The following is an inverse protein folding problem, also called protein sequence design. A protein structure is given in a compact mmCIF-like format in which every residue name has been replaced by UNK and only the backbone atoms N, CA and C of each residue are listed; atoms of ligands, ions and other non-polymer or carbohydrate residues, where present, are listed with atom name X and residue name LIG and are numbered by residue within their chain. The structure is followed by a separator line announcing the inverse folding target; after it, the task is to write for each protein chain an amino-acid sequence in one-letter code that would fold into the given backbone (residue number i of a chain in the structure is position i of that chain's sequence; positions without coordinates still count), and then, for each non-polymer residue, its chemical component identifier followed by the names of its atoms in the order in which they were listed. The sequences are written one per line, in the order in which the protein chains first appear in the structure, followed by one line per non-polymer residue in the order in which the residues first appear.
data_IF_770388324906
#
_entry.id   IF_770388324906
#
_cell.length_a   1.000
_cell.length_b   1.000
_cell.length_c   1.000
_cell.angle_alpha   90.00
_cell.angle_beta   90.00
_cell.angle_gamma   90.00
#
_symmetry.space_group_name_H-M   'P 1'
#
loop_
_entity.id
_entity.type
_entity.pdbx_description
1 polymer ?
#
# COMPACT_ATOMS: atom_id res chain seq x y z
N UNK A 1 -49.32 -19.43 -13.27
CA UNK A 1 -48.09 -19.25 -11.86
C UNK A 1 -47.36 -18.15 -12.04
N UNK A 2 -47.07 -17.22 -11.36
CA UNK A 2 -46.34 -16.17 -11.32
C UNK A 2 -45.27 -16.29 -10.74
N UNK A 3 -44.01 -16.08 -11.17
CA UNK A 3 -42.53 -16.12 -9.97
C UNK A 3 -42.97 -14.44 -9.85
N UNK A 4 -42.82 -14.48 -8.46
CA UNK A 4 -42.41 -13.53 -7.83
C UNK A 4 -41.22 -13.88 -7.58
N UNK A 5 -40.28 -12.86 -8.35
CA UNK A 5 -38.37 -12.86 -7.88
C UNK A 5 -38.55 -11.85 -6.60
N UNK A 6 -38.35 -12.01 -5.38
CA UNK A 6 -37.62 -11.24 -4.62
C UNK A 6 -36.35 -10.60 -4.74
N UNK A 7 -36.19 -9.71 -5.01
CA UNK A 7 -34.87 -9.11 -4.75
C UNK A 7 -34.10 -9.28 -3.12
N UNK A 8 -33.57 -10.01 -2.93
CA UNK A 8 -32.89 -9.87 -1.65
C UNK A 8 -31.70 -9.02 -1.81
N UNK A 9 -31.99 -7.71 -1.01
CA UNK A 9 -31.13 -6.73 -0.98
C UNK A 9 -29.86 -7.39 -1.07
N UNK A 10 -29.04 -7.20 -2.73
CA UNK A 10 -27.35 -7.25 -2.40
C UNK A 10 -26.93 -6.09 -1.48
N UNK A 11 -26.13 -6.14 -0.66
CA UNK A 11 -25.57 -5.50 -0.16
C UNK A 11 -24.12 -5.31 -0.81
N UNK A 12 -24.08 -3.98 -1.65
CA UNK A 12 -23.04 -3.88 -2.58
C UNK A 12 -21.69 -3.00 -1.55
N UNK A 13 -21.55 -3.95 -0.68
CA UNK A 13 -20.28 -4.14 -0.37
C UNK A 13 -19.24 -4.74 -1.12
N UNK A 14 -18.53 -3.98 -2.43
CA UNK A 14 -16.95 -4.38 -2.91
C UNK A 14 -16.39 -5.27 -1.67
N UNK A 15 -16.32 -6.67 -2.50
CA UNK A 15 -15.50 -7.09 -1.35
C UNK A 15 -14.22 -7.18 -1.54
N UNK A 16 -13.56 -6.01 -0.23
CA UNK A 16 -12.02 -5.92 -0.17
C UNK A 16 -11.51 -6.69 0.41
N UNK A 17 -11.29 -8.19 -0.67
CA UNK A 17 -10.56 -9.08 -0.53
C UNK A 17 -8.87 -9.46 -0.92
N UNK A 18 -8.16 -8.39 -1.89
CA UNK A 18 -6.79 -7.78 -2.23
C UNK A 18 -6.13 -8.50 -0.89
N UNK A 19 -4.71 -9.76 -1.41
CA UNK A 19 -3.93 -10.33 -0.15
C UNK A 19 -3.05 -10.24 -1.07
N UNK A 20 -1.40 -9.41 -0.34
CA UNK A 20 0.07 -9.64 -0.81
C UNK A 20 0.84 -10.11 0.17
N UNK A 21 1.83 -10.80 -0.50
CA UNK A 21 2.49 -11.58 0.20
C UNK A 21 4.28 -11.09 -0.17
N UNK A 22 4.69 -10.86 0.43
CA UNK A 22 6.45 -10.62 0.32
C UNK A 22 7.06 -11.84 1.16
N UNK A 23 7.76 -12.85 0.33
CA UNK A 23 8.73 -13.08 1.21
C UNK A 23 10.35 -13.09 0.76
N UNK A 24 11.23 -12.57 1.89
CA UNK A 24 12.51 -11.82 1.76
C UNK A 24 13.09 -13.49 0.78
N UNK A 25 14.53 -12.86 0.60
CA UNK A 25 15.24 -13.77 -0.16
C UNK A 25 15.92 -14.77 1.06
N UNK A 26 16.05 -14.97 2.18
CA UNK A 26 16.28 -15.82 2.06
C UNK A 26 15.29 -16.66 3.42
N UNK A 27 13.83 -16.38 2.68
CA UNK A 27 12.98 -17.68 3.10
C UNK A 27 12.39 -18.01 2.02
N UNK A 28 13.24 -17.94 0.83
CA UNK A 28 12.89 -17.93 -0.96
C UNK A 28 13.96 -19.88 -0.79
N UNK A 29 13.62 -20.70 -1.52
CA UNK A 29 14.74 -21.81 -1.99
C UNK A 29 15.82 -21.38 -2.65
N UNK A 30 15.50 -20.75 -3.67
CA UNK A 30 16.38 -20.09 -4.58
C UNK A 30 17.08 -18.46 -4.23
N UNK A 31 16.81 -18.03 -3.39
CA UNK A 31 17.38 -16.89 -2.89
C UNK A 31 16.45 -15.63 -3.53
N UNK A 32 15.76 -15.98 -4.16
CA UNK A 32 14.57 -14.94 -4.98
C UNK A 32 13.96 -13.75 -3.53
N UNK A 33 13.45 -12.32 -3.87
CA UNK A 33 12.39 -12.13 -3.26
C UNK A 33 10.88 -12.36 -4.41
N UNK A 34 10.09 -13.18 -3.15
CA UNK A 34 8.58 -13.51 -3.89
C UNK A 34 7.70 -12.67 -3.63
N UNK A 35 7.13 -12.12 -4.84
CA UNK A 35 6.17 -11.08 -4.39
C UNK A 35 5.05 -11.96 -5.29
N UNK A 36 3.69 -11.73 -4.09
CA UNK A 36 2.39 -12.17 -4.68
C UNK A 36 1.80 -11.16 -4.58
N UNK A 37 0.46 -10.90 -4.90
CA UNK A 37 -0.75 -10.25 -4.75
C UNK A 37 -1.89 -10.86 -6.02
N UNK A 38 -2.85 -11.10 -4.74
CA UNK A 38 -4.46 -11.30 -5.49
C UNK A 38 -4.96 -9.43 -5.52
N UNK A 39 -6.11 -10.05 -6.50
CA UNK A 39 -6.71 -8.37 -6.86
C UNK A 39 -8.03 -9.13 -7.05
N UNK A 40 -8.42 -8.83 -6.01
CA UNK A 40 -10.22 -8.48 -5.62
C UNK A 40 -11.17 -7.37 -5.73
N UNK A 41 -11.20 -7.22 -7.09
CA UNK A 41 -12.34 -5.95 -7.35
C UNK A 41 -13.65 -6.24 -7.82
N UNK A 42 -14.73 -7.07 -7.73
CA UNK A 42 -15.96 -7.70 -7.98
C UNK A 42 -15.93 -8.99 -8.33
N UNK A 43 -16.79 -9.07 -9.08
CA UNK A 43 -17.41 -10.50 -9.42
C UNK A 43 -17.34 -11.17 -10.47
N UNK A 44 -16.98 -9.95 -11.80
CA UNK A 44 -16.77 -10.23 -13.09
C UNK A 44 -15.72 -9.33 -14.01
N UNK A 45 -14.61 -9.19 -13.03
CA UNK A 45 -13.83 -8.37 -14.12
C UNK A 45 -13.09 -8.91 -14.81
N UNK A 46 -12.56 -8.21 -15.76
CA UNK A 46 -11.42 -8.62 -17.15
C UNK A 46 -10.47 -8.15 -16.75
N UNK A 47 -9.03 -8.47 -16.60
CA UNK A 47 -7.57 -7.76 -16.72
C UNK A 47 -7.13 -7.93 -18.17
N UNK A 48 -6.53 -6.83 -18.25
CA UNK A 48 -5.67 -6.58 -19.73
C UNK A 48 -4.46 -6.23 -19.20
N UNK A 49 -3.42 -7.57 -19.38
CA UNK A 49 -1.91 -6.99 -19.73
C UNK A 49 -1.70 -6.28 -20.43
N UNK A 50 -1.14 -5.02 -20.54
CA UNK A 50 -0.59 -4.09 -21.46
C UNK A 50 0.74 -4.47 -21.32
N UNK A 51 1.44 -3.86 -22.58
CA UNK A 51 3.22 -3.72 -22.40
C UNK A 51 2.89 -2.10 -22.71
N UNK A 52 3.82 -1.48 -22.38
CA UNK A 52 3.65 0.02 -22.02
C UNK A 52 5.28 0.19 -23.07
N UNK A 53 5.83 0.34 -23.87
CA UNK A 53 6.92 0.89 -24.30
C UNK A 53 7.76 2.40 -23.62
N UNK A 54 8.74 2.37 -23.91
CA UNK A 54 9.36 3.38 -23.25
C UNK A 54 8.89 4.71 -24.08
N UNK A 55 8.78 5.85 -23.39
CA UNK A 55 8.68 7.12 -24.24
C UNK A 55 9.19 8.38 -24.22
N UNK A 56 9.78 9.12 -24.79
CA UNK A 56 9.99 10.58 -24.88
C UNK A 56 9.44 11.76 -24.79
N UNK A 57 9.52 12.45 -23.95
CA UNK A 57 8.87 13.81 -24.30
C UNK A 57 9.47 14.93 -24.27
N UNK A 58 8.54 16.11 -24.79
CA UNK A 58 9.43 17.40 -24.82
C UNK A 58 9.40 18.33 -23.86
N UNK A 59 10.54 19.31 -23.20
CA UNK A 59 10.30 19.93 -22.07
C UNK A 59 9.40 20.17 -21.95
N UNK A 60 8.98 20.49 -20.77
CA UNK A 60 7.79 21.09 -19.95
C UNK A 60 6.51 20.04 -19.95
N UNK A 61 6.59 18.84 -20.62
CA UNK A 61 5.21 18.07 -20.68
C UNK A 61 4.81 17.68 -19.27
N UNK A 62 3.90 17.02 -19.02
CA UNK A 62 3.05 17.04 -17.97
C UNK A 62 2.50 15.81 -17.99
N UNK A 63 2.32 14.93 -16.87
CA UNK A 63 1.56 13.63 -16.28
C UNK A 63 0.02 14.65 -15.80
N UNK A 64 -1.20 14.27 -16.48
CA UNK A 64 -2.14 14.45 -15.89
C UNK A 64 -2.87 13.79 -14.94
N UNK A 65 -3.43 13.97 -13.53
CA UNK A 65 -4.12 13.15 -12.66
C UNK A 65 -5.63 13.41 -12.81
N UNK A 66 -6.29 12.26 -12.01
CA UNK A 66 -7.44 12.14 -12.10
C UNK A 66 -8.09 13.21 -11.74
N UNK A 67 -7.95 13.69 -11.11
CA UNK A 67 -8.34 14.49 -10.04
C UNK A 67 -8.39 16.23 -10.99
N UNK A 68 -7.81 16.46 -12.20
CA UNK A 68 -7.78 17.36 -13.03
C UNK A 68 -6.70 18.25 -12.56
N UNK A 69 -5.48 18.00 -12.25
CA UNK A 69 -3.77 18.61 -11.78
C UNK A 69 -3.10 17.90 -12.51
N UNK A 70 -1.75 18.39 -12.28
CA UNK A 70 -0.56 17.67 -13.48
C UNK A 70 0.99 17.98 -12.33
N UNK A 71 1.56 16.92 -12.89
CA UNK A 71 2.38 16.50 -12.54
C UNK A 71 3.67 16.93 -14.05
N UNK A 72 4.96 17.69 -13.14
CA UNK A 72 6.02 17.30 -14.49
C UNK A 72 6.29 16.36 -14.72
N UNK A 73 6.62 15.59 -16.29
CA UNK A 73 6.94 14.95 -16.71
C UNK A 73 8.64 14.80 -17.07
N UNK A 74 8.86 13.86 -17.30
CA UNK A 74 10.18 13.55 -17.10
C UNK A 74 10.72 13.50 -18.62
N UNK A 75 11.75 13.44 -19.23
CA UNK A 75 12.40 13.99 -20.95
C UNK A 75 12.10 12.17 -21.37
N UNK A 76 12.63 10.39 -20.61
CA UNK A 76 12.27 9.58 -20.87
C UNK A 76 11.71 8.82 -19.86
N UNK A 77 11.10 8.06 -20.01
CA UNK A 77 10.29 7.01 -19.16
C UNK A 77 10.33 5.52 -19.63
N UNK A 78 10.76 4.78 -18.56
CA UNK A 78 10.82 2.96 -18.34
C UNK A 78 9.33 2.35 -19.21
N UNK A 79 9.72 1.15 -19.66
CA UNK A 79 8.80 0.51 -20.09
C UNK A 79 8.67 -0.53 -19.00
N UNK A 80 6.73 -0.88 -18.89
CA UNK A 80 6.36 -1.81 -18.22
C UNK A 80 5.45 -2.31 -18.65
N UNK A 81 5.13 -3.51 -17.61
CA UNK A 81 4.15 -4.68 -17.88
C UNK A 81 3.23 -3.74 -17.04
N UNK A 82 1.79 -3.85 -17.18
CA UNK A 82 0.71 -3.14 -16.69
C UNK A 82 -0.64 -4.39 -17.03
N UNK A 83 -0.62 -4.65 -15.58
CA UNK A 83 -1.99 -5.29 -15.34
C UNK A 83 -3.38 -4.57 -14.98
N UNK A 84 -4.13 -3.95 -15.77
CA UNK A 84 -5.29 -3.36 -15.60
C UNK A 84 -6.79 -3.70 -15.43
N UNK A 85 -7.02 -3.82 -14.38
CA UNK A 85 -8.83 -4.11 -14.46
C UNK A 85 -9.46 -2.40 -14.52
N UNK A 86 -10.08 -2.88 -16.06
CA UNK A 86 -10.79 -1.78 -16.26
C UNK A 86 -11.77 -1.22 -15.34
N UNK A 87 -12.27 0.13 -15.21
CA UNK A 87 -13.50 0.59 -14.27
C UNK A 87 -13.07 0.94 -12.61
N UNK A 88 -11.85 0.31 -12.67
CA UNK A 88 -11.03 0.54 -11.00
C UNK A 88 -9.71 1.53 -10.88
N UNK A 89 -10.16 2.46 -10.19
CA UNK A 89 -8.55 3.50 -10.41
C UNK A 89 -7.32 2.86 -9.73
N UNK A 90 -7.36 2.10 -8.38
CA UNK A 90 -6.56 1.49 -7.49
C UNK A 90 -6.04 -0.03 -7.57
N UNK A 91 -6.80 -1.13 -8.08
CA UNK A 91 -6.61 -2.32 -8.94
C UNK A 91 -5.26 -2.05 -9.85
N UNK A 92 -4.29 -3.10 -10.05
CA UNK A 92 -3.19 -2.31 -10.97
C UNK A 92 -1.78 -3.67 -10.31
N UNK A 93 -1.56 -4.18 -11.07
CA UNK A 93 0.08 -4.84 -10.75
C UNK A 93 1.07 -4.20 -11.75
N UNK A 94 2.15 -3.59 -11.60
CA UNK A 94 2.83 -3.27 -12.48
C UNK A 94 4.56 -3.79 -12.34
N UNK A 95 5.17 -4.01 -13.29
CA UNK A 95 6.44 -4.89 -13.31
C UNK A 95 7.38 -3.82 -14.55
N UNK A 96 8.13 -3.02 -14.16
CA UNK A 96 8.57 -2.25 -14.76
C UNK A 96 9.69 -3.17 -15.51
N UNK A 97 10.65 -2.85 -16.80
CA UNK A 97 11.63 -3.03 -17.55
C UNK A 97 12.96 -3.18 -16.56
N UNK A 98 13.20 -2.94 -15.32
CA UNK A 98 14.24 -3.11 -14.71
C UNK A 98 13.78 -3.86 -13.11
N UNK A 99 12.51 -4.81 -13.46
CA UNK A 99 12.29 -5.56 -12.24
C UNK A 99 11.62 -5.32 -11.34
N UNK A 100 11.29 -3.98 -11.05
CA UNK A 100 10.31 -3.19 -10.14
C UNK A 100 9.05 -3.21 -9.96
N UNK A 101 8.66 -4.71 -9.50
CA UNK A 101 7.78 -4.97 -9.20
C UNK A 101 6.46 -3.56 -8.28
N UNK A 102 5.02 -3.47 -8.49
CA UNK A 102 4.62 -2.51 -8.08
C UNK A 102 2.88 -3.13 -7.50
N UNK A 103 2.75 -3.29 -6.19
CA UNK A 103 1.11 -3.57 -6.11
C UNK A 103 0.54 -3.38 -4.74
N UNK A 104 -0.47 -3.12 -4.67
CA UNK A 104 -1.23 -2.58 -3.33
C UNK A 104 -2.73 -2.77 -2.99
N UNK A 105 -2.78 -2.83 -1.82
CA UNK A 105 -4.18 -3.07 -1.16
C UNK A 105 -4.84 -1.56 -0.54
N UNK A 106 -6.18 -1.51 -0.86
CA UNK A 106 -6.34 -0.25 -0.38
C UNK A 106 -6.58 -0.37 1.29
N UNK A 107 -6.25 0.94 2.03
CA UNK A 107 -6.45 0.74 3.42
C UNK A 107 -7.97 2.09 3.68
N UNK A 108 -8.67 1.89 5.04
CA UNK A 108 -9.25 2.94 5.13
C UNK A 108 -8.57 4.04 6.73
N UNK A 109 -8.41 4.95 6.35
CA UNK A 109 -7.81 5.54 7.46
C UNK A 109 -8.38 6.35 8.51
N UNK A 110 -7.72 7.54 9.10
CA UNK A 110 -8.73 8.30 10.03
C UNK A 110 -8.75 9.53 9.56
N UNK A 111 -8.44 9.57 8.31
CA UNK A 111 -8.12 10.85 8.02
C UNK A 111 -9.47 11.60 7.37
N UNK A 112 -9.44 13.20 7.66
CA UNK A 112 -11.15 13.73 7.12
C UNK A 112 -11.18 13.70 5.58
N UNK A 113 -12.45 14.05 5.60
CA UNK A 113 -12.73 14.47 3.81
C UNK A 113 -11.50 15.01 3.29
N UNK A 114 -11.98 14.76 1.38
CA UNK A 114 -10.71 15.16 0.63
C UNK A 114 -10.88 16.56 0.61
N UNK A 115 -12.25 16.97 0.73
CA UNK A 115 -12.13 18.88 0.91
C UNK A 115 -11.64 19.79 2.28
N UNK A 116 -11.32 18.81 2.75
CA UNK A 116 -11.01 19.07 4.28
C UNK A 116 -9.36 19.08 4.18
N UNK A 117 -8.99 17.94 3.79
CA UNK A 117 -7.37 17.83 3.94
C UNK A 117 -6.74 18.98 2.18
N UNK A 118 -8.12 19.44 0.94
CA UNK A 118 -7.44 19.93 -0.05
C UNK A 118 -7.48 21.50 1.02
N UNK A 119 -8.13 21.51 2.21
CA UNK A 119 -8.82 23.26 2.08
C UNK A 119 -7.15 23.55 3.30
N UNK A 120 -6.94 22.36 3.51
CA UNK A 120 -5.13 22.69 4.10
C UNK A 120 -4.61 22.82 3.91
N UNK A 121 -4.22 22.51 2.28
CA UNK A 121 -2.99 22.41 1.43
C UNK A 121 -2.11 21.70 1.57
N UNK A 122 -2.69 20.01 2.02
CA UNK A 122 -2.21 18.64 2.21
C UNK A 122 -2.18 17.71 0.74
N UNK A 123 -3.48 18.47 -0.21
CA UNK A 123 -3.60 18.26 -1.69
C UNK A 123 -3.17 19.20 -2.73
N UNK A 124 -2.42 19.06 -3.29
CA UNK A 124 -1.55 19.70 -4.25
C UNK A 124 -1.91 19.31 -5.72
N UNK A 125 -2.49 20.14 -6.60
CA UNK A 125 -2.81 19.62 -7.89
C UNK A 125 -3.84 18.20 -7.84
N UNK A 126 -5.15 18.85 -6.75
CA UNK A 126 -5.49 17.38 -6.31
C UNK A 126 -4.98 15.67 -5.59
N UNK A 127 -3.70 16.11 -5.62
CA UNK A 127 -3.44 15.06 -5.23
C UNK A 127 -3.10 13.45 -6.20
N UNK A 128 -2.24 12.71 -5.48
CA UNK A 128 -1.93 11.55 -5.86
C UNK A 128 -3.01 10.52 -6.08
N UNK A 129 -2.81 9.85 -7.10
CA UNK A 129 -3.90 8.45 -6.82
C UNK A 129 -3.50 7.45 -8.17
N UNK A 130 -4.89 7.32 -8.71
CA UNK A 130 -4.20 5.98 -9.86
C UNK A 130 -3.30 5.98 -10.61
N UNK A 131 -2.68 6.91 -11.25
CA UNK A 131 -1.50 7.17 -11.43
C UNK A 131 -0.43 7.00 -10.73
N UNK A 132 -0.03 7.45 -9.53
CA UNK A 132 1.43 7.32 -8.78
C UNK A 132 1.80 6.39 -9.41
N UNK A 133 1.56 4.90 -8.90
CA UNK A 133 2.19 3.51 -9.25
C UNK A 133 2.62 3.48 -10.31
N UNK A 134 2.04 4.45 -11.51
CA UNK A 134 2.84 3.77 -12.99
C UNK A 134 3.88 5.50 -12.89
N UNK A 135 3.73 6.51 -12.83
CA UNK A 135 5.34 7.48 -12.13
C UNK A 135 5.87 6.87 -11.97
N UNK A 136 5.70 5.67 -10.65
CA UNK A 136 6.92 5.14 -9.99
C UNK A 136 7.37 4.24 -10.94
N UNK A 137 7.05 3.29 -11.67
CA UNK A 137 7.31 2.42 -12.89
C UNK A 137 8.11 3.53 -13.44
N UNK A 138 7.95 3.91 -14.15
CA UNK A 138 8.00 4.93 -15.10
C UNK A 138 9.52 5.46 -14.82
N UNK A 139 9.67 5.85 -13.41
CA UNK A 139 11.05 6.56 -13.33
C UNK A 139 11.78 5.87 -12.32
N UNK A 140 11.71 4.86 -11.97
CA UNK A 140 12.79 4.08 -10.84
C UNK A 140 13.40 2.57 -11.36
N UNK A 141 14.29 2.89 -11.25
CA UNK A 141 15.44 1.59 -11.92
C UNK A 141 15.69 0.43 -10.46
N UNK A 142 15.32 0.50 -9.25
CA UNK A 142 15.74 -0.08 -7.83
C UNK A 142 14.22 0.31 -7.08
N UNK A 143 13.82 -0.47 -6.11
CA UNK A 143 13.00 -0.47 -5.13
C UNK A 143 13.26 1.22 -4.60
N UNK A 144 14.44 0.97 -3.98
CA UNK A 144 14.50 2.23 -2.94
C UNK A 144 14.31 3.94 -3.56
N UNK A 145 15.10 3.70 -5.23
CA UNK A 145 14.15 4.78 -5.90
C UNK A 145 12.79 4.86 -6.18
N UNK A 146 12.38 4.13 -6.35
CA UNK A 146 11.09 3.92 -6.42
C UNK A 146 9.93 4.44 -5.07
N UNK A 147 10.63 4.23 -3.88
CA UNK A 147 10.28 4.72 -2.42
C UNK A 147 10.60 6.30 -2.00
N UNK A 148 11.60 6.19 -2.50
CA UNK A 148 12.47 7.89 -2.31
C UNK A 148 11.55 8.58 -2.96
N UNK A 149 11.53 8.38 -4.23
CA UNK A 149 10.17 8.97 -5.63
C UNK A 149 8.99 8.88 -5.32
N UNK A 150 9.03 8.05 -4.69
CA UNK A 150 6.97 8.39 -4.04
C UNK A 150 7.36 8.78 -2.20
N UNK A 151 8.13 9.06 -2.09
CA UNK A 151 8.32 10.07 -0.62
C UNK A 151 8.46 11.95 -1.06
N UNK A 152 9.23 11.92 -2.60
CA UNK A 152 8.85 13.37 -2.93
C UNK A 152 7.55 13.47 -3.06
N UNK A 153 6.99 12.62 -4.21
CA UNK A 153 5.86 13.24 -4.51
C UNK A 153 4.83 13.42 -4.07
N UNK A 154 5.08 12.18 -2.35
CA UNK A 154 3.77 12.02 -1.35
C UNK A 154 4.06 13.79 -0.64
N UNK A 155 5.29 13.97 -0.28
CA UNK A 155 5.51 15.93 0.20
C UNK A 155 4.89 16.30 -0.40
N UNK A 156 5.16 16.73 -1.74
CA UNK A 156 4.45 17.62 -2.76
C UNK A 156 3.41 17.69 -2.68
N UNK A 157 3.12 16.40 -3.38
CA UNK A 157 1.46 16.63 -3.89
C UNK A 157 0.03 15.35 -2.85
N UNK A 158 0.66 14.96 -2.07
CA UNK A 158 -0.24 14.68 -1.10
C UNK A 158 -1.20 13.14 -1.79
N UNK A 159 -1.37 12.40 -0.76
CA UNK A 159 -2.59 11.08 -1.58
C UNK A 159 -3.76 11.50 -1.28
N UNK A 160 -4.66 11.23 -2.91
CA UNK A 160 -5.77 11.78 -2.46
C UNK A 160 -6.82 10.68 -1.89
N UNK A 161 -6.68 9.76 -2.06
CA UNK A 161 -7.67 8.44 -1.11
C UNK A 161 -7.12 8.09 0.28
N UNK A 162 -8.09 7.30 0.65
CA UNK A 162 -8.40 7.54 2.37
C UNK A 162 -7.19 6.44 2.98
N UNK A 163 -6.29 5.37 2.08
CA UNK A 163 -5.18 5.36 2.62
C UNK A 163 -4.65 4.07 1.55
N UNK A 164 -3.76 3.38 1.56
CA UNK A 164 -2.97 2.18 0.92
C UNK A 164 -1.91 1.49 1.41
N UNK A 165 -1.48 0.78 1.23
CA UNK A 165 -0.23 0.04 1.63
C UNK A 165 0.05 -0.44 0.27
N UNK A 166 1.06 -0.01 -0.32
CA UNK A 166 2.22 0.28 -1.96
C UNK A 166 2.72 -0.73 -2.02
N UNK A 167 3.36 -2.18 -2.10
CA UNK A 167 3.91 -3.01 -2.09
C UNK A 167 5.06 -2.72 -3.37
N UNK A 168 6.72 -1.92 -2.61
CA UNK A 168 7.68 -1.98 -4.41
C UNK A 168 8.40 -3.22 -3.94
N UNK A 169 8.53 -3.85 -4.60
CA UNK A 169 9.79 -4.72 -4.76
C UNK A 169 10.99 -5.30 -6.16
N UNK A 170 12.05 -5.35 -6.13
CA UNK A 170 12.66 -5.14 -7.09
C UNK A 170 13.32 -6.56 -6.83
N UNK A 171 14.45 -6.81 -7.47
CA UNK A 171 14.90 -7.86 -7.66
C UNK A 171 15.92 -8.44 -6.24
N UNK A 172 16.47 -7.16 -5.29
CA UNK A 172 17.22 -7.24 -4.50
C UNK A 172 17.04 -6.93 -2.94
N UNK A 173 16.02 -6.23 -3.02
CA UNK A 173 15.44 -5.28 -2.11
C UNK A 173 13.41 -5.46 -1.98
N UNK A 174 13.01 -5.59 -1.23
CA UNK A 174 11.29 -4.94 -1.14
C UNK A 174 11.01 -4.23 0.16
N UNK A 175 9.93 -3.27 -0.29
CA UNK A 175 9.49 -2.09 0.79
C UNK A 175 8.42 -2.10 0.96
N UNK A 176 7.51 -2.04 2.10
CA UNK A 176 6.03 -1.54 2.29
C UNK A 176 5.89 -0.26 2.32
N UNK A 177 5.36 0.65 1.53
CA UNK A 177 4.90 1.74 1.85
C UNK A 177 3.52 2.30 2.10
N UNK A 178 3.40 2.48 3.48
CA UNK A 178 1.88 2.90 4.08
C UNK A 178 1.72 4.00 3.73
N UNK A 179 0.24 4.78 3.53
CA UNK A 179 0.16 6.06 3.76
C UNK A 179 -1.44 6.53 3.56
N UNK A 180 -1.53 7.36 4.12
CA UNK A 180 -3.11 8.11 4.34
C UNK A 180 -3.04 9.26 3.55
N UNK A 181 -4.30 9.69 3.14
CA UNK A 181 -4.40 11.07 2.87
C UNK A 181 -4.10 12.15 3.16
N UNK A 182 -3.82 12.85 2.18
CA UNK A 182 -2.67 13.84 2.71
C UNK A 182 -1.13 13.97 2.55
N UNK A 183 -0.20 14.27 3.73
CA UNK A 183 1.16 13.83 3.06
C UNK A 183 2.01 12.79 4.24
N UNK A 184 1.03 12.72 5.41
CA UNK A 184 1.33 11.46 6.03
C UNK A 184 1.62 10.06 5.80
N UNK A 185 3.10 9.43 5.44
CA UNK A 185 3.44 8.17 5.18
C UNK A 185 4.14 7.65 5.72
N UNK A 186 4.23 6.63 6.00
CA UNK A 186 5.60 5.53 6.43
C UNK A 186 6.40 3.94 5.53
N UNK A 187 7.76 3.95 4.96
CA UNK A 187 8.17 2.79 4.66
C UNK A 187 9.12 2.01 5.08
N UNK A 188 8.30 0.40 5.00
CA UNK A 188 9.22 -0.14 5.80
C UNK A 188 9.94 -1.25 4.87
N UNK A 189 11.27 -1.38 5.08
CA UNK A 189 12.06 -2.02 4.27
C UNK A 189 11.43 -3.96 4.87
N UNK A 190 11.53 -4.82 4.28
CA UNK A 190 11.19 -6.07 4.19
C UNK A 190 12.64 -6.82 4.55
N UNK A 191 13.01 -7.57 5.44
CA UNK A 191 14.29 -7.83 5.99
C UNK A 191 14.05 -9.42 4.76
N UNK A 192 15.40 -9.89 5.04
CA UNK A 192 15.63 -11.01 3.92
C UNK A 192 15.41 -11.90 4.91
N UNK A 193 14.93 -12.37 6.04
CA UNK A 193 14.65 -13.41 6.69
C UNK A 193 13.27 -13.71 7.15
N UNK A 194 12.65 -12.81 6.43
CA UNK A 194 11.19 -12.63 6.79
C UNK A 194 9.80 -12.51 5.46
N UNK A 195 8.93 -13.06 6.04
CA UNK A 195 7.65 -13.18 5.44
C UNK A 195 6.22 -11.71 5.74
N UNK A 196 6.40 -10.79 4.85
CA UNK A 196 5.37 -10.13 5.20
C UNK A 196 4.16 -10.27 4.70
N UNK A 197 2.43 -10.14 5.18
CA UNK A 197 1.45 -10.83 4.64
C UNK A 197 0.48 -9.28 4.97
N UNK A 198 -0.26 -8.84 4.07
CA UNK A 198 -1.10 -7.53 3.69
C UNK A 198 -2.38 -7.77 3.77
N UNK A 199 -3.28 -7.66 4.51
CA UNK A 199 -4.99 -7.43 4.12
C UNK A 199 -5.19 -5.70 3.48
N UNK A 200 -6.35 -5.51 3.60
CA UNK A 200 -6.80 -4.39 3.37
C UNK A 200 -6.98 -3.55 4.54
N UNK A 201 -5.55 -3.30 5.56
CA UNK A 201 -5.49 -2.49 6.56
C UNK A 201 -3.82 -2.45 6.46
N UNK A 202 -3.59 -1.16 7.11
CA UNK A 202 -1.79 -1.23 7.75
C UNK A 202 -1.85 -1.82 8.64
N UNK A 203 -0.47 -2.42 8.51
CA UNK A 203 0.54 -3.56 8.88
C UNK A 203 2.04 -2.94 9.68
N UNK A 204 2.28 -1.74 9.38
CA UNK A 204 3.63 -1.47 9.98
C UNK A 204 3.28 -0.76 11.49
N UNK A 205 3.78 -1.46 12.05
CA UNK A 205 3.82 -1.57 14.06
C UNK A 205 4.66 -0.17 14.48
N UNK A 206 5.32 -0.87 14.87
CA UNK A 206 6.52 0.16 15.74
C UNK A 206 6.97 0.76 15.08
N UNK A 207 7.56 2.17 14.65
CA UNK A 207 8.22 2.95 13.50
C UNK A 207 9.76 3.26 14.22
N UNK A 208 10.86 3.07 13.94
CA UNK A 208 11.80 3.28 14.61
C UNK A 208 12.19 4.65 13.11
N UNK A 209 12.34 5.85 13.60
CA UNK A 209 12.78 7.10 13.00
C UNK A 209 14.06 7.86 12.73
N UNK A 210 15.03 6.49 13.82
CA UNK A 210 16.25 7.12 13.52
C UNK A 210 17.10 5.69 12.27
N UNK A 211 16.49 4.28 12.65
CA UNK A 211 16.79 3.79 11.40
C UNK A 211 16.56 4.34 9.98
N UNK A 212 17.21 5.01 9.40
CA UNK A 212 17.16 5.26 8.58
C UNK A 212 16.97 4.40 7.07
N UNK A 213 18.18 3.37 7.22
CA UNK A 213 18.35 2.14 6.41
C UNK A 213 17.24 1.44 6.01
N UNK A 214 15.90 1.14 7.38
CA UNK A 214 14.88 0.36 7.31
C UNK A 214 13.85 1.43 7.28
N UNK A 215 13.31 2.26 7.45
CA UNK A 215 12.85 3.45 7.74
C UNK A 215 12.80 4.89 6.80
N UNK A 216 11.90 4.82 6.17
CA UNK A 216 11.84 6.17 5.40
C UNK A 216 10.17 6.60 6.04
N UNK A 217 9.97 8.16 6.90
CA UNK A 217 9.26 8.36 6.69
C UNK A 217 8.53 10.32 6.74
N UNK A 218 7.53 10.28 6.24
CA UNK A 218 7.11 11.80 6.07
C UNK A 218 7.59 12.73 7.14
N UNK A 219 8.22 13.92 6.84
CA UNK A 219 8.47 14.90 8.02
C UNK A 219 7.55 14.95 9.15
N UNK A 220 7.25 15.13 10.43
CA UNK A 220 6.48 15.36 11.46
C UNK A 220 5.51 14.27 11.32
N UNK A 221 5.49 13.23 11.04
CA UNK A 221 4.49 11.59 10.80
C UNK A 221 4.02 12.04 12.67
N UNK A 222 4.97 11.86 13.22
CA UNK A 222 4.38 11.88 14.68
C UNK A 222 3.88 12.67 15.07
N UNK A 223 4.55 13.87 15.09
CA UNK A 223 3.84 15.10 15.57
C UNK A 223 2.15 15.44 14.95
N UNK A 224 2.30 15.04 13.59
CA UNK A 224 0.62 14.88 13.63
C UNK A 224 -0.11 14.02 14.33
N UNK A 225 -0.16 12.99 14.33
CA UNK A 225 -0.78 11.93 15.19
C UNK A 225 -0.72 12.62 16.54
N UNK A 226 0.08 13.32 16.99
CA UNK A 226 -0.23 13.74 18.84
C UNK A 226 -1.03 14.88 18.72
N UNK A 227 -0.85 16.01 17.46
CA UNK A 227 -1.45 17.27 16.91
C UNK A 227 -3.22 16.15 16.81
N UNK A 228 -3.15 15.38 16.47
CA UNK A 228 -4.53 14.48 15.69
C UNK A 228 -5.17 14.03 17.13
N UNK A 229 -4.92 13.70 18.12
CA UNK A 229 -5.21 12.85 19.36
C UNK A 229 -4.86 11.21 19.43
N UNK A 230 -4.08 10.94 17.99
CA UNK A 230 -4.23 9.48 17.47
C UNK A 230 -3.22 8.60 18.13
N UNK A 231 -1.92 9.34 19.22
CA UNK A 231 -0.96 9.07 19.57
C UNK A 231 -0.55 9.89 20.75
N UNK A 232 -0.18 9.17 22.09
CA UNK A 232 -0.11 9.83 23.00
C UNK A 232 1.29 9.44 23.53
N UNK A 233 2.65 10.23 23.06
CA UNK A 233 4.11 10.15 24.01
C UNK A 233 3.92 9.73 25.08
N UNK A 234 3.29 10.43 25.52
CA UNK A 234 3.54 10.10 27.77
C UNK A 234 2.90 8.93 27.84
N UNK A 235 2.36 7.81 27.16
CA UNK A 235 1.57 6.85 27.61
C UNK A 235 2.62 5.72 27.33
N UNK A 236 3.98 5.92 26.80
CA UNK A 236 5.12 4.74 27.49
C UNK A 236 4.88 3.79 26.19
N UNK A 237 3.97 3.76 25.19
CA UNK A 237 4.21 3.01 23.94
C UNK A 237 4.76 3.57 23.44
N UNK A 238 5.74 3.10 22.13
CA UNK A 238 6.17 3.09 20.70
C UNK A 238 5.14 3.97 19.94
N UNK A 239 5.45 4.60 19.08
CA UNK A 239 4.83 4.83 18.09
C UNK A 239 4.50 3.51 17.14
N UNK A 240 3.28 3.73 17.01
CA UNK A 240 2.50 2.11 16.15
C UNK A 240 1.79 3.13 14.88
N UNK A 241 2.49 2.96 13.62
CA UNK A 241 1.59 3.55 12.70
C UNK A 241 -0.21 3.38 12.36
N UNK A 242 -0.46 1.76 12.36
CA UNK A 242 -0.98 1.17 11.85
C UNK A 242 -2.32 1.47 12.81
N UNK A 243 -1.56 1.41 14.25
CA UNK A 243 -2.72 2.12 15.50
C UNK A 243 -3.15 3.14 15.60
N UNK A 244 -2.56 4.20 15.26
CA UNK A 244 -2.06 5.58 14.82
C UNK A 244 -3.25 6.27 13.71
N UNK A 245 -3.09 5.70 12.58
CA UNK A 245 -3.61 6.45 11.24
C UNK A 245 -5.11 4.87 10.92
N UNK A 246 -5.06 3.80 11.07
CA UNK A 246 -6.16 3.37 10.98
C UNK A 246 -7.12 3.28 11.81
N UNK A 247 -8.60 3.17 11.08
CA UNK A 247 -9.68 3.37 12.48
C UNK A 247 -9.92 2.00 12.91
N UNK A 248 -10.32 1.37 14.09
CA UNK A 248 -10.83 0.35 14.75
C UNK A 248 -10.99 -0.74 13.75
N UNK A 249 -12.65 -0.29 12.87
CA UNK A 249 -12.89 -1.13 12.31
C UNK A 249 -11.93 -1.68 10.99
N UNK A 250 -11.27 -1.19 10.61
CA UNK A 250 -9.73 -1.56 9.57
C UNK A 250 -8.83 -3.09 10.42
N UNK A 251 -8.64 -2.49 11.14
CA UNK A 251 -7.52 -3.10 11.80
C UNK A 251 -8.40 -4.40 12.66
N UNK A 252 -9.20 -4.30 13.32
CA UNK A 252 -10.25 -5.78 13.64
C UNK A 252 -10.81 -6.40 12.82
N UNK A 253 -10.74 -6.52 11.69
CA UNK A 253 -11.80 -6.53 10.55
C UNK A 253 -11.51 -8.00 10.59
N UNK A 254 -12.43 -8.94 10.56
CA UNK A 254 -12.52 -10.62 10.63
C UNK A 254 -11.91 -10.34 8.97
N UNK A 255 -12.28 -9.80 8.44
CA UNK A 255 -11.58 -10.41 6.57
C UNK A 255 -10.84 -10.02 6.58
N UNK A 256 -9.53 -8.93 7.25
CA UNK A 256 -8.60 -8.58 7.17
C UNK A 256 -7.53 -9.70 8.58
N UNK A 257 -8.23 -10.06 9.59
CA UNK A 257 -7.35 -10.91 10.56
C UNK A 257 -7.23 -12.09 10.23
N UNK A 258 -8.41 -12.79 9.70
CA UNK A 258 -8.53 -14.39 8.97
C UNK A 258 -7.29 -14.56 7.96
N UNK A 259 -7.10 -13.57 6.83
CA UNK A 259 -6.53 -13.92 6.04
C UNK A 259 -4.90 -13.66 6.47
N UNK A 260 -4.86 -13.12 6.78
CA UNK A 260 -3.31 -12.89 7.45
C UNK A 260 -3.11 -13.99 8.64
N UNK A 261 -3.68 -13.79 9.62
CA UNK A 261 -3.77 -14.87 10.79
C UNK A 261 -4.02 -16.28 10.09
N UNK A 262 -4.41 -16.79 9.20
CA UNK A 262 -4.37 -18.21 8.45
C UNK A 262 -3.01 -18.32 8.22
N UNK A 263 -2.26 -17.70 6.84
CA UNK A 263 -1.30 -17.57 6.19
C UNK A 263 0.18 -17.24 7.41
N UNK A 264 0.03 -16.85 8.08
CA UNK A 264 0.91 -16.63 9.06
C UNK A 264 0.99 -18.21 9.85
N UNK A 265 0.17 -19.00 10.05
CA UNK A 265 0.01 -20.40 10.89
C UNK A 265 0.73 -20.84 10.02
N UNK A 266 0.79 -20.73 8.78
CA UNK A 266 0.95 -21.86 7.51
C UNK A 266 2.41 -21.75 7.16
N UNK A 267 3.18 -20.22 7.45
CA UNK A 267 4.59 -20.07 7.21
C UNK A 267 5.08 -20.50 8.80
N UNK A 268 4.67 -20.66 9.62
CA UNK A 268 5.26 -20.56 11.32
C UNK A 268 4.05 -21.29 12.00
N UNK A 269 4.23 -22.72 12.50
CA UNK A 269 4.02 -23.50 13.15
C UNK A 269 3.63 -23.62 14.69
N UNK A 270 4.62 -22.38 15.69
CA UNK A 270 4.94 -21.88 16.75
C UNK A 270 4.55 -20.21 16.28
N UNK A 271 3.54 -19.83 16.06
CA UNK A 271 3.33 -18.38 15.31
C UNK A 271 2.50 -18.22 17.20
N UNK A 272 2.80 -16.87 17.32
CA UNK A 272 2.95 -16.88 19.09
C UNK A 272 1.70 -16.00 18.47
N UNK A 273 0.87 -15.90 17.86
CA UNK A 273 -0.51 -14.69 18.43
C UNK A 273 -1.67 -15.40 18.16
N UNK A 274 -2.27 -15.75 19.19
CA UNK A 274 -3.44 -16.64 19.36
C UNK A 274 -4.71 -16.11 18.61
N UNK A 275 -5.49 -16.86 18.17
CA UNK A 275 -6.76 -16.56 17.01
C UNK A 275 -7.55 -15.12 18.08
N UNK A 276 -7.88 -15.20 19.04
CA UNK A 276 -8.44 -14.48 20.10
C UNK A 276 -7.78 -12.86 20.04
N UNK A 277 -6.39 -13.13 19.82
CA UNK A 277 -5.74 -12.04 19.92
C UNK A 277 -5.58 -11.33 18.58
N UNK A 278 -5.61 -12.23 17.78
CA UNK A 278 -5.69 -12.09 16.04
C UNK A 278 -6.91 -10.91 15.68
N UNK A 279 -7.69 -11.23 16.95
CA UNK A 279 -9.15 -10.44 16.60
C UNK A 279 -9.21 -9.31 16.89
N UNK A 280 -8.65 -9.09 17.94
CA UNK A 280 -8.10 -7.68 18.53
C UNK A 280 -7.46 -6.73 17.78
N UNK A 281 -7.41 -7.43 16.10
CA UNK A 281 -6.18 -6.21 15.30
C UNK A 281 -5.04 -6.78 15.93
N UNK A 282 -3.98 -7.85 16.67
CA UNK A 282 -3.01 -7.71 16.94
C UNK A 282 -2.25 -8.68 16.08
N UNK A 283 -1.84 -8.01 15.18
CA UNK A 283 -0.91 -8.65 13.95
C UNK A 283 0.21 -8.43 14.14
N UNK A 284 1.65 -9.03 13.69
CA UNK A 284 2.88 -8.16 13.52
C UNK A 284 2.80 -8.09 12.28
N UNK A 285 3.54 -7.25 11.94
CA UNK A 285 4.07 -6.57 10.39
C UNK A 285 4.92 -7.37 9.41
N UNK A 286 5.06 -8.44 9.96
CA UNK A 286 6.04 -9.70 9.67
C UNK A 286 6.10 -11.05 10.18
N UNK A 287 6.32 -12.55 9.80
CA UNK A 287 6.36 -13.61 10.00
C UNK A 287 7.59 -13.89 9.83
N UNK A 288 8.36 -15.11 11.17
CA UNK A 288 9.80 -15.88 10.68
C UNK A 288 8.80 -16.75 9.93
N UNK A 289 9.48 -17.54 9.17
CA UNK A 289 8.90 -18.45 8.35
C UNK A 289 9.53 -19.78 9.37
N UNK A 290 9.03 -20.82 9.42
CA UNK A 290 10.05 -22.52 9.69
C UNK A 290 10.83 -22.71 9.28
N UNK A 291 10.67 -22.75 8.13
CA UNK A 291 11.78 -22.86 7.22
C UNK A 291 11.59 -21.92 5.24
#
# INVERSE_FOLDING_TARGET
MLWTIVPVGMNDEAQEGCTVMIAGKNTTVDGSILFVKTEDDGRNDIDFLWYIPRKTYKPGAVVKLQPGGTIPQVEETYAYFWDECPGTSFSNGIVNEWGVAFGSNGCSSKEDPVSEVEARGDLMNGGLGFKFRMILAERSKTAKEAVLLAAELLDKYGYNASGRNLNIVGPNEAWQLQMVRGKNYVARRVQDDEVVIIANTFSIREVDMNDKENFICSPGLIDYAVKRGWYDPSGGEKFDFAKAYAPERAHCSPSNTRRQWNMARLLNKDFPITWEEAQTGIMPVSVKPDR
#
